data_IF_155756071649
#
_entry.id   IF_155756071649
#
_cell.length_a   1.000
_cell.length_b   1.000
_cell.length_c   1.000
_cell.angle_alpha   90.00
_cell.angle_beta   90.00
_cell.angle_gamma   90.00
#
_symmetry.space_group_name_H-M   'P 1'
#
loop_
_entity.id
_entity.type
_entity.pdbx_description
1 polymer ?
2 non-polymer ?
3 non-polymer ?
4 water ?
#
# COMPACT_ATOMS: atom_id res chain seq x y z
N UNK A 5 -5.29 -24.58 -9.15
CA UNK A 5 -4.04 -24.05 -9.77
C UNK A 5 -4.33 -22.71 -10.45
N UNK A 6 -3.64 -21.67 -9.98
CA UNK A 6 -3.82 -20.34 -10.52
C UNK A 6 -3.18 -20.21 -11.89
N UNK A 7 -3.90 -19.60 -12.85
CA UNK A 7 -3.33 -19.39 -14.18
C UNK A 7 -2.44 -18.13 -14.14
N UNK A 8 -1.16 -18.33 -13.81
CA UNK A 8 -0.25 -17.21 -13.61
C UNK A 8 -0.07 -16.33 -14.83
N UNK A 9 -0.21 -16.94 -16.01
CA UNK A 9 -0.15 -16.22 -17.29
C UNK A 9 -1.36 -15.32 -17.54
N UNK A 10 -2.40 -15.46 -16.72
CA UNK A 10 -3.64 -14.71 -16.91
C UNK A 10 -3.93 -13.67 -15.83
N UNK A 11 -3.05 -13.59 -14.84
CA UNK A 11 -3.26 -12.69 -13.72
C UNK A 11 -2.30 -11.51 -13.84
N UNK A 12 -2.82 -10.30 -13.80
CA UNK A 12 -1.96 -9.12 -13.87
C UNK A 12 -0.93 -9.15 -12.74
N UNK A 13 0.35 -9.02 -13.12
CA UNK A 13 1.45 -9.35 -12.23
C UNK A 13 1.60 -8.51 -10.97
N UNK A 14 1.21 -7.23 -11.02
CA UNK A 14 1.37 -6.39 -9.84
C UNK A 14 0.51 -6.87 -8.68
N UNK A 15 -0.59 -7.56 -9.00
CA UNK A 15 -1.52 -8.04 -7.98
C UNK A 15 -0.89 -9.13 -7.11
N UNK A 16 -0.32 -10.13 -7.75
CA UNK A 16 0.12 -11.35 -7.05
C UNK A 16 1.58 -11.31 -6.64
N UNK A 17 2.41 -10.71 -7.49
CA UNK A 17 3.86 -10.76 -7.32
C UNK A 17 4.42 -9.39 -6.94
N UNK A 18 3.92 -8.35 -7.61
CA UNK A 18 4.42 -6.99 -7.42
C UNK A 18 5.50 -6.69 -8.43
N UNK A 19 5.42 -5.51 -9.04
CA UNK A 19 6.38 -5.13 -10.07
C UNK A 19 7.79 -4.99 -9.52
N UNK A 20 7.90 -4.46 -8.29
CA UNK A 20 9.19 -4.29 -7.62
C UNK A 20 10.22 -3.56 -8.49
N UNK A 21 9.77 -2.55 -9.23
CA UNK A 21 10.66 -1.80 -10.09
C UNK A 21 11.09 -0.50 -9.43
N UNK A 22 12.24 0.02 -9.84
CA UNK A 22 12.78 1.26 -9.27
C UNK A 22 11.99 2.51 -9.63
N UNK A 23 11.31 2.49 -10.77
CA UNK A 23 10.48 3.60 -11.22
C UNK A 23 9.09 3.08 -11.51
N UNK A 24 8.08 3.87 -11.20
CA UNK A 24 6.72 3.51 -11.56
C UNK A 24 5.93 4.74 -11.91
N UNK A 25 5.10 4.63 -12.95
CA UNK A 25 4.23 5.72 -13.35
C UNK A 25 2.78 5.25 -13.37
N UNK A 26 1.90 6.08 -12.82
CA UNK A 26 0.47 5.82 -12.85
C UNK A 26 -0.16 6.85 -13.80
N UNK A 27 -0.70 6.37 -14.92
CA UNK A 27 -1.29 7.25 -15.91
C UNK A 27 -2.80 7.14 -15.79
N UNK A 28 -3.42 8.17 -15.20
CA UNK A 28 -4.86 8.21 -14.99
C UNK A 28 -5.52 8.81 -16.22
N UNK A 29 -6.57 8.16 -16.71
CA UNK A 29 -7.15 8.57 -17.98
C UNK A 29 -8.67 8.55 -17.95
N UNK A 30 -9.25 9.27 -18.91
CA UNK A 30 -10.67 9.16 -19.21
C UNK A 30 -10.80 8.61 -20.64
N UNK A 31 -11.86 7.85 -20.88
CA UNK A 31 -12.15 7.31 -22.20
C UNK A 31 -13.00 8.33 -22.96
N UNK A 32 -12.53 8.73 -24.15
CA UNK A 32 -13.27 9.64 -25.03
C UNK A 32 -14.15 8.93 -26.06
N UNK A 33 -13.70 7.76 -26.49
CA UNK A 33 -14.32 7.03 -27.59
C UNK A 33 -14.18 5.57 -27.21
N UNK A 34 -15.28 4.98 -26.74
CA UNK A 34 -15.25 3.59 -26.25
C UNK A 34 -14.86 2.59 -27.34
N UNK A 35 -15.43 2.74 -28.54
CA UNK A 35 -15.13 1.81 -29.63
C UNK A 35 -13.66 1.81 -30.01
N UNK A 36 -13.08 3.00 -30.19
CA UNK A 36 -11.66 3.11 -30.54
C UNK A 36 -10.75 2.63 -29.42
N UNK A 37 -11.16 2.88 -28.17
CA UNK A 37 -10.39 2.41 -27.03
C UNK A 37 -10.32 0.89 -27.04
N UNK A 38 -11.47 0.25 -27.24
CA UNK A 38 -11.56 -1.21 -27.26
C UNK A 38 -10.73 -1.80 -28.39
N UNK A 39 -10.76 -1.15 -29.56
CA UNK A 39 -9.95 -1.58 -30.70
C UNK A 39 -8.47 -1.55 -30.36
N UNK A 40 -8.02 -0.44 -29.76
CA UNK A 40 -6.62 -0.32 -29.33
C UNK A 40 -6.28 -1.35 -28.25
N UNK A 41 -7.22 -1.58 -27.33
CA UNK A 41 -6.99 -2.53 -26.26
C UNK A 41 -6.68 -3.94 -26.77
N UNK A 42 -7.33 -4.36 -27.84
CA UNK A 42 -7.14 -5.71 -28.38
C UNK A 42 -5.74 -5.94 -28.93
N UNK A 43 -5.07 -4.89 -29.40
CA UNK A 43 -3.67 -5.05 -29.81
C UNK A 43 -2.69 -4.74 -28.69
N UNK A 44 -3.06 -3.81 -27.81
CA UNK A 44 -2.20 -3.41 -26.72
C UNK A 44 -1.98 -4.52 -25.70
N UNK A 45 -3.06 -5.17 -25.27
CA UNK A 45 -3.01 -6.12 -24.16
C UNK A 45 -2.03 -7.29 -24.40
N UNK A 46 -2.18 -8.04 -25.52
CA UNK A 46 -1.25 -9.16 -25.75
C UNK A 46 0.21 -8.75 -25.80
N UNK A 47 0.47 -7.52 -26.22
CA UNK A 47 1.83 -7.04 -26.39
C UNK A 47 2.47 -6.47 -25.14
N UNK A 48 1.66 -5.88 -24.25
CA UNK A 48 2.21 -5.05 -23.16
C UNK A 48 1.80 -5.41 -21.74
N UNK A 49 0.63 -6.04 -21.56
CA UNK A 49 0.14 -6.27 -20.19
C UNK A 49 0.87 -7.45 -19.55
N UNK A 50 1.50 -7.19 -18.42
CA UNK A 50 2.46 -8.11 -17.82
C UNK A 50 1.81 -9.04 -16.80
N UNK A 51 1.91 -10.35 -17.05
CA UNK A 51 1.35 -11.36 -16.14
C UNK A 51 2.26 -11.68 -14.94
N UNK A 52 1.68 -12.33 -13.95
CA UNK A 52 2.42 -12.88 -12.83
C UNK A 52 3.50 -13.87 -13.31
N UNK A 53 3.17 -14.65 -14.35
CA UNK A 53 4.15 -15.58 -14.93
C UNK A 53 5.40 -14.88 -15.43
N UNK A 54 5.23 -13.73 -16.09
CA UNK A 54 6.38 -12.96 -16.56
C UNK A 54 7.21 -12.41 -15.39
N UNK A 55 6.52 -11.94 -14.35
CA UNK A 55 7.21 -11.38 -13.19
C UNK A 55 8.05 -12.41 -12.42
N UNK A 56 7.63 -13.68 -12.44
CA UNK A 56 8.43 -14.72 -11.76
C UNK A 56 9.47 -15.40 -12.65
N UNK A 57 9.51 -15.02 -13.92
CA UNK A 57 10.50 -15.54 -14.85
C UNK A 57 11.86 -14.91 -14.60
N UNK A 58 12.90 -15.53 -15.16
CA UNK A 58 14.25 -14.96 -15.12
C UNK A 58 14.21 -13.56 -15.76
N UNK A 59 15.03 -12.62 -15.24
CA UNK A 59 15.03 -11.27 -15.83
C UNK A 59 15.37 -11.23 -17.34
N UNK A 60 16.08 -12.24 -17.82
CA UNK A 60 16.42 -12.33 -19.24
C UNK A 60 15.19 -12.55 -20.13
N UNK A 61 14.10 -13.05 -19.54
CA UNK A 61 12.86 -13.31 -20.29
C UNK A 61 11.79 -12.24 -20.02
N UNK A 62 12.21 -11.12 -19.41
CA UNK A 62 11.29 -10.06 -19.07
C UNK A 62 11.43 -8.84 -20.00
N UNK A 63 10.32 -8.16 -20.29
CA UNK A 63 10.40 -6.91 -21.05
C UNK A 63 11.08 -5.81 -20.23
N UNK A 64 11.43 -4.70 -20.87
CA UNK A 64 12.14 -3.60 -20.20
C UNK A 64 11.24 -2.78 -19.28
N UNK A 65 9.93 -2.91 -19.49
CA UNK A 65 8.95 -2.31 -18.59
C UNK A 65 7.72 -3.20 -18.48
N UNK A 66 7.06 -3.14 -17.32
CA UNK A 66 5.84 -3.91 -17.07
C UNK A 66 4.65 -2.97 -17.11
N UNK A 67 3.52 -3.43 -17.63
CA UNK A 67 2.31 -2.60 -17.63
C UNK A 67 1.13 -3.39 -17.09
N UNK A 68 0.40 -2.79 -16.15
CA UNK A 68 -0.89 -3.30 -15.71
C UNK A 68 -1.97 -2.23 -15.91
N UNK A 69 -3.23 -2.63 -15.85
CA UNK A 69 -4.33 -1.73 -16.21
C UNK A 69 -5.57 -2.00 -15.39
N UNK A 70 -6.07 -0.95 -14.73
CA UNK A 70 -7.29 -1.06 -13.93
C UNK A 70 -8.31 -0.03 -14.34
N UNK A 71 -9.57 -0.30 -14.04
CA UNK A 71 -10.68 0.59 -14.37
C UNK A 71 -11.45 0.99 -13.14
N UNK A 72 -11.90 2.23 -13.11
CA UNK A 72 -12.81 2.68 -12.08
C UNK A 72 -14.23 2.27 -12.48
N UNK A 73 -15.20 2.45 -11.58
CA UNK A 73 -16.59 2.20 -11.94
C UNK A 73 -17.04 3.04 -13.13
N UNK A 74 -16.70 4.33 -13.12
CA UNK A 74 -17.14 5.17 -14.24
C UNK A 74 -16.46 4.77 -15.55
N UNK A 75 -15.24 4.22 -15.46
CA UNK A 75 -14.56 3.69 -16.65
C UNK A 75 -15.28 2.51 -17.26
N UNK A 76 -15.67 1.58 -16.39
CA UNK A 76 -16.45 0.43 -16.84
C UNK A 76 -17.78 0.87 -17.43
N UNK A 77 -18.47 1.80 -16.78
CA UNK A 77 -19.73 2.31 -17.33
C UNK A 77 -19.54 2.97 -18.69
N UNK A 78 -18.46 3.75 -18.84
CA UNK A 78 -18.15 4.42 -20.10
C UNK A 78 -17.88 3.43 -21.24
N UNK A 79 -17.45 2.22 -20.88
CA UNK A 79 -17.18 1.16 -21.84
C UNK A 79 -18.33 0.18 -22.01
N UNK A 80 -19.47 0.49 -21.39
CA UNK A 80 -20.65 -0.38 -21.49
C UNK A 80 -20.49 -1.70 -20.74
N UNK A 81 -19.61 -1.72 -19.74
CA UNK A 81 -19.40 -2.89 -18.90
C UNK A 81 -20.19 -2.69 -17.62
N UNK A 82 -21.41 -3.20 -17.62
CA UNK A 82 -22.44 -2.78 -16.68
C UNK A 82 -22.78 -3.78 -15.57
N UNK A 83 -22.19 -4.97 -15.60
CA UNK A 83 -22.49 -5.96 -14.56
C UNK A 83 -21.91 -5.51 -13.22
N UNK A 84 -22.70 -5.69 -12.16
CA UNK A 84 -22.28 -5.40 -10.80
C UNK A 84 -21.13 -6.34 -10.41
N UNK A 85 -20.01 -5.75 -9.97
CA UNK A 85 -18.84 -6.54 -9.55
C UNK A 85 -18.94 -7.09 -8.13
N UNK A 86 -19.94 -6.65 -7.38
CA UNK A 86 -20.21 -7.18 -6.05
C UNK A 86 -19.53 -6.49 -4.88
N UNK A 87 -18.75 -5.45 -5.14
CA UNK A 87 -18.08 -4.72 -4.07
C UNK A 87 -18.92 -3.50 -3.62
N UNK A 88 -18.99 -3.29 -2.31
CA UNK A 88 -19.80 -2.20 -1.75
C UNK A 88 -19.28 -0.79 -2.01
N UNK A 89 -17.96 -0.63 -2.12
CA UNK A 89 -17.34 0.70 -2.25
C UNK A 89 -16.94 1.08 -3.67
N UNK A 90 -16.60 0.09 -4.47
CA UNK A 90 -16.14 0.36 -5.82
C UNK A 90 -17.08 1.25 -6.66
N UNK A 91 -18.40 0.98 -6.64
CA UNK A 91 -19.28 1.77 -7.51
C UNK A 91 -19.27 3.27 -7.27
N UNK A 92 -19.21 3.69 -6.01
CA UNK A 92 -19.28 5.13 -5.74
C UNK A 92 -17.97 5.86 -5.89
N UNK A 93 -16.85 5.12 -5.95
CA UNK A 93 -15.53 5.74 -6.03
C UNK A 93 -14.98 6.16 -4.67
N UNK A 94 -13.68 6.45 -4.63
CA UNK A 94 -13.06 6.76 -3.37
C UNK A 94 -13.34 8.17 -2.83
N UNK A 95 -13.52 9.16 -3.70
CA UNK A 95 -13.85 10.50 -3.20
C UNK A 95 -15.12 10.49 -2.33
N UNK A 96 -16.14 9.74 -2.76
CA UNK A 96 -17.39 9.60 -2.00
C UNK A 96 -17.19 8.88 -0.68
N UNK A 97 -16.07 8.13 -0.56
CA UNK A 97 -15.74 7.35 0.62
C UNK A 97 -14.69 8.03 1.50
N UNK A 98 -14.15 9.16 1.06
CA UNK A 98 -12.98 9.75 1.72
C UNK A 98 -13.27 10.21 3.15
N UNK A 99 -14.45 10.79 3.37
CA UNK A 99 -14.82 11.24 4.72
C UNK A 99 -14.89 10.04 5.66
N UNK A 100 -15.40 8.91 5.17
CA UNK A 100 -15.44 7.66 5.94
C UNK A 100 -14.06 7.17 6.38
N UNK A 101 -13.08 7.38 5.52
CA UNK A 101 -11.70 7.03 5.81
C UNK A 101 -11.06 7.98 6.81
N UNK A 102 -11.70 9.13 7.04
CA UNK A 102 -11.17 10.16 7.94
C UNK A 102 -10.40 11.29 7.25
N UNK A 103 -10.45 11.33 5.92
CA UNK A 103 -9.67 12.31 5.15
C UNK A 103 -10.16 13.73 5.38
N UNK A 104 -9.22 14.67 5.44
CA UNK A 104 -9.51 16.09 5.28
C UNK A 104 -9.75 16.31 3.78
N UNK A 105 -11.02 16.49 3.39
CA UNK A 105 -11.39 16.66 1.98
C UNK A 105 -10.77 17.90 1.33
N UNK A 106 -10.44 18.90 2.14
CA UNK A 106 -9.87 20.14 1.62
C UNK A 106 -8.46 19.93 1.04
N UNK A 107 -7.83 18.79 1.35
CA UNK A 107 -6.47 18.48 0.86
C UNK A 107 -6.48 17.65 -0.40
N UNK A 108 -7.65 17.14 -0.78
CA UNK A 108 -7.78 16.42 -2.04
C UNK A 108 -7.60 17.36 -3.23
N UNK A 109 -7.02 16.84 -4.29
CA UNK A 109 -6.83 17.65 -5.49
C UNK A 109 -7.29 16.94 -6.76
N UNK A 110 -7.54 17.74 -7.80
CA UNK A 110 -7.86 17.24 -9.11
C UNK A 110 -6.73 16.35 -9.61
N UNK A 111 -7.05 15.31 -10.41
CA UNK A 111 -8.37 14.99 -10.93
C UNK A 111 -9.13 13.97 -10.09
N UNK A 112 -8.79 13.85 -8.80
CA UNK A 112 -9.40 12.82 -7.94
C UNK A 112 -10.69 13.24 -7.26
N UNK A 113 -11.02 14.54 -7.36
CA UNK A 113 -12.15 15.14 -6.64
C UNK A 113 -13.47 14.96 -7.40
N UNK A 114 -13.80 13.69 -7.61
CA UNK A 114 -15.00 13.30 -8.33
C UNK A 114 -14.74 11.93 -8.89
N UNK A 115 -15.44 11.60 -9.97
CA UNK A 115 -15.29 10.31 -10.64
C UNK A 115 -15.00 10.47 -12.13
N UNK A 116 -14.27 11.54 -12.48
CA UNK A 116 -13.82 11.73 -13.85
C UNK A 116 -12.84 10.64 -14.31
N UNK A 117 -12.02 10.11 -13.40
CA UNK A 117 -11.02 9.11 -13.78
C UNK A 117 -11.72 7.80 -14.16
N UNK A 118 -11.38 7.28 -15.33
CA UNK A 118 -11.94 6.01 -15.82
C UNK A 118 -11.02 4.81 -15.62
N UNK A 119 -9.73 5.07 -15.48
CA UNK A 119 -8.80 3.98 -15.26
C UNK A 119 -7.40 4.45 -15.05
N UNK A 120 -6.51 3.47 -14.87
CA UNK A 120 -5.10 3.74 -14.64
C UNK A 120 -4.23 2.69 -15.33
N UNK A 121 -3.24 3.17 -16.07
CA UNK A 121 -2.15 2.31 -16.51
C UNK A 121 -1.02 2.44 -15.50
N UNK A 122 -0.53 1.31 -15.00
CA UNK A 122 0.65 1.33 -14.18
C UNK A 122 1.80 0.77 -14.96
N UNK A 123 2.87 1.56 -15.06
CA UNK A 123 4.07 1.20 -15.80
C UNK A 123 5.21 1.12 -14.80
N UNK A 124 5.90 -0.01 -14.77
CA UNK A 124 7.07 -0.18 -13.91
C UNK A 124 8.30 -0.46 -14.71
N UNK A 125 9.40 0.20 -14.37
CA UNK A 125 10.68 -0.02 -15.06
C UNK A 125 11.84 0.39 -14.16
N UNK A 126 13.03 -0.09 -14.43
CA UNK A 126 14.14 0.25 -13.57
C UNK A 126 14.87 1.55 -13.92
N UNK A 127 14.49 2.19 -15.04
CA UNK A 127 15.05 3.51 -15.35
C UNK A 127 14.04 4.39 -16.10
N UNK A 128 14.26 5.70 -16.04
CA UNK A 128 13.33 6.68 -16.58
C UNK A 128 13.11 6.57 -18.08
N UNK A 129 14.19 6.32 -18.83
CA UNK A 129 14.15 6.15 -20.29
C UNK A 129 13.07 5.18 -20.75
N UNK A 130 13.10 3.99 -20.17
CA UNK A 130 12.20 2.92 -20.58
C UNK A 130 10.79 3.23 -20.09
N UNK A 131 10.70 3.77 -18.88
CA UNK A 131 9.42 4.20 -18.36
C UNK A 131 8.74 5.16 -19.34
N UNK A 132 9.50 6.16 -19.79
CA UNK A 132 8.99 7.17 -20.73
C UNK A 132 8.60 6.56 -22.07
N UNK A 133 9.41 5.63 -22.58
CA UNK A 133 9.11 4.98 -23.87
C UNK A 133 7.81 4.19 -23.82
N UNK A 134 7.58 3.48 -22.72
CA UNK A 134 6.36 2.72 -22.56
C UNK A 134 5.16 3.61 -22.29
N UNK A 135 5.38 4.76 -21.64
CA UNK A 135 4.33 5.75 -21.46
C UNK A 135 3.93 6.32 -22.83
N UNK A 136 4.93 6.70 -23.62
CA UNK A 136 4.70 7.23 -24.97
C UNK A 136 3.99 6.21 -25.86
N UNK A 137 4.28 4.93 -25.64
CA UNK A 137 3.67 3.84 -26.40
C UNK A 137 2.16 3.77 -26.14
N UNK A 138 1.76 4.02 -24.89
CA UNK A 138 0.33 4.10 -24.54
C UNK A 138 -0.31 5.28 -25.27
N UNK A 139 0.34 6.44 -25.22
CA UNK A 139 -0.17 7.65 -25.88
C UNK A 139 -0.35 7.42 -27.38
N UNK A 140 0.66 6.82 -28.00
CA UNK A 140 0.64 6.50 -29.43
C UNK A 140 -0.45 5.48 -29.80
N UNK A 141 -0.55 4.40 -29.01
CA UNK A 141 -1.48 3.31 -29.30
C UNK A 141 -2.94 3.75 -29.15
N UNK A 142 -3.23 4.47 -28.07
CA UNK A 142 -4.62 4.83 -27.76
C UNK A 142 -5.06 6.15 -28.38
N UNK A 143 -4.11 7.05 -28.61
CA UNK A 143 -4.38 8.30 -29.30
C UNK A 143 -5.49 9.08 -28.64
N UNK A 144 -6.41 9.56 -29.47
CA UNK A 144 -7.48 10.43 -29.02
C UNK A 144 -8.61 9.65 -28.33
N UNK A 145 -8.51 8.32 -28.29
CA UNK A 145 -9.53 7.50 -27.62
C UNK A 145 -9.51 7.70 -26.10
N UNK A 146 -8.39 8.22 -25.58
CA UNK A 146 -8.30 8.59 -24.16
C UNK A 146 -7.77 9.99 -23.99
N UNK A 147 -8.01 10.55 -22.81
CA UNK A 147 -7.32 11.75 -22.36
C UNK A 147 -6.63 11.42 -21.06
N UNK A 148 -5.34 11.70 -21.00
CA UNK A 148 -4.58 11.52 -19.77
C UNK A 148 -4.92 12.72 -18.88
N UNK A 149 -5.49 12.44 -17.71
CA UNK A 149 -5.90 13.51 -16.80
C UNK A 149 -4.86 13.80 -15.71
N UNK A 150 -3.95 12.85 -15.50
CA UNK A 150 -2.84 13.01 -14.55
C UNK A 150 -1.88 11.86 -14.72
N UNK A 151 -0.59 12.14 -14.55
CA UNK A 151 0.40 11.09 -14.35
C UNK A 151 1.10 11.35 -13.03
N UNK A 152 1.15 10.33 -12.16
CA UNK A 152 1.94 10.41 -10.95
C UNK A 152 3.09 9.42 -11.07
N UNK A 153 4.30 9.92 -10.86
CA UNK A 153 5.51 9.12 -11.06
C UNK A 153 6.26 8.97 -9.75
N UNK A 154 6.68 7.74 -9.46
CA UNK A 154 7.44 7.44 -8.27
C UNK A 154 8.80 6.86 -8.58
N UNK A 155 9.64 6.81 -7.55
CA UNK A 155 10.98 6.26 -7.69
C UNK A 155 11.45 5.76 -6.34
N UNK A 156 12.09 4.58 -6.36
CA UNK A 156 12.82 4.11 -5.21
C UNK A 156 13.82 5.17 -4.77
N UNK A 157 14.04 5.23 -3.47
CA UNK A 157 15.00 6.17 -2.89
C UNK A 157 16.42 5.69 -3.18
N UNK A 158 17.39 6.61 -3.20
CA UNK A 158 18.73 6.26 -3.68
C UNK A 158 19.64 5.50 -2.71
N UNK A 159 20.60 4.78 -3.28
CA UNK A 159 21.65 4.10 -2.51
C UNK A 159 21.10 3.09 -1.52
N UNK A 160 21.58 3.15 -0.28
CA UNK A 160 21.13 2.21 0.75
C UNK A 160 19.73 2.49 1.27
N UNK A 161 19.09 3.54 0.75
CA UNK A 161 17.69 3.82 1.05
C UNK A 161 16.74 3.17 0.04
N UNK A 162 17.28 2.44 -0.93
CA UNK A 162 16.45 1.69 -1.87
C UNK A 162 15.52 0.75 -1.11
N UNK A 163 14.22 0.84 -1.40
CA UNK A 163 13.23 0.04 -0.70
C UNK A 163 12.66 0.68 0.55
N UNK A 164 13.25 1.79 0.98
CA UNK A 164 12.74 2.56 2.11
C UNK A 164 11.81 3.65 1.63
N UNK A 165 10.80 3.95 2.44
CA UNK A 165 9.94 5.08 2.18
C UNK A 165 10.57 6.36 2.77
N UNK A 166 9.93 7.51 2.53
CA UNK A 166 10.56 8.80 2.83
C UNK A 166 10.83 9.13 4.30
N UNK A 167 10.09 8.53 5.23
CA UNK A 167 10.43 8.68 6.64
C UNK A 167 11.70 7.91 7.02
N UNK A 168 12.13 7.02 6.12
CA UNK A 168 13.37 6.25 6.27
C UNK A 168 13.19 4.75 6.51
N UNK A 169 11.96 4.25 6.50
CA UNK A 169 11.70 2.86 6.92
C UNK A 169 11.59 1.91 5.75
N UNK A 170 12.23 0.74 5.86
CA UNK A 170 12.13 -0.29 4.85
C UNK A 170 10.67 -0.70 4.72
N UNK A 171 10.15 -0.63 3.50
CA UNK A 171 8.74 -0.91 3.20
C UNK A 171 8.70 -2.11 2.25
N UNK A 172 7.69 -2.94 2.39
CA UNK A 172 7.57 -4.13 1.54
C UNK A 172 8.29 -5.34 2.10
N UNK A 173 8.11 -5.60 3.39
CA UNK A 173 8.61 -6.80 4.02
C UNK A 173 7.50 -7.85 4.13
N UNK A 174 6.37 -7.45 4.71
CA UNK A 174 5.32 -8.41 5.04
C UNK A 174 4.14 -8.37 4.07
N UNK A 175 3.93 -9.50 3.38
CA UNK A 175 2.82 -9.67 2.44
C UNK A 175 2.20 -11.02 2.73
N UNK A 176 0.89 -11.17 2.50
CA UNK A 176 0.32 -12.52 2.58
C UNK A 176 0.87 -13.39 1.45
N UNK A 177 0.84 -14.70 1.65
CA UNK A 177 1.14 -15.65 0.60
C UNK A 177 -0.15 -16.39 0.29
N UNK A 178 -0.54 -16.45 -0.98
CA UNK A 178 -1.76 -17.19 -1.34
C UNK A 178 -1.47 -18.60 -1.81
N UNK A 179 -2.35 -19.53 -1.46
CA UNK A 179 -2.28 -20.88 -2.00
C UNK A 179 -2.72 -20.88 -3.47
N UNK A 180 -2.39 -21.95 -4.19
CA UNK A 180 -2.79 -22.08 -5.59
C UNK A 180 -1.65 -21.94 -6.59
N UNK A 181 -0.46 -21.64 -6.09
CA UNK A 181 0.74 -21.60 -6.92
C UNK A 181 1.97 -21.97 -6.08
N UNK A 182 3.07 -22.29 -6.76
CA UNK A 182 4.31 -22.71 -6.13
C UNK A 182 5.17 -21.50 -5.80
N UNK A 183 5.31 -21.21 -4.51
CA UNK A 183 6.09 -20.06 -4.06
C UNK A 183 6.76 -20.30 -2.70
N UNK A 184 7.76 -19.48 -2.39
CA UNK A 184 8.43 -19.59 -1.09
C UNK A 184 7.64 -18.82 -0.03
N UNK A 185 7.43 -19.47 1.12
CA UNK A 185 6.75 -18.88 2.27
C UNK A 185 7.78 -18.69 3.39
N UNK A 186 7.90 -17.45 3.87
CA UNK A 186 8.86 -17.11 4.92
C UNK A 186 8.27 -17.36 6.31
N UNK A 187 9.14 -17.66 7.30
CA UNK A 187 8.65 -17.83 8.66
C UNK A 187 7.85 -16.60 9.13
N UNK A 188 6.64 -16.84 9.60
CA UNK A 188 5.78 -15.78 10.12
C UNK A 188 4.83 -15.17 9.09
N UNK A 189 5.03 -15.54 7.83
CA UNK A 189 4.17 -15.05 6.74
C UNK A 189 2.82 -15.74 6.79
N UNK A 190 1.75 -14.97 6.60
CA UNK A 190 0.40 -15.52 6.56
C UNK A 190 0.17 -16.27 5.26
N UNK A 191 -0.48 -17.41 5.35
CA UNK A 191 -0.88 -18.17 4.18
C UNK A 191 -2.39 -18.12 4.11
N UNK A 192 -2.91 -17.63 2.98
CA UNK A 192 -4.35 -17.43 2.83
C UNK A 192 -4.85 -18.05 1.52
N UNK A 193 -6.16 -18.34 1.42
CA UNK A 193 -6.69 -18.82 0.14
C UNK A 193 -6.63 -17.68 -0.88
N UNK A 194 -6.55 -18.01 -2.18
CA UNK A 194 -6.29 -16.99 -3.20
C UNK A 194 -7.38 -15.96 -3.33
N UNK A 195 -8.61 -16.34 -2.97
CA UNK A 195 -9.75 -15.44 -3.06
C UNK A 195 -9.74 -14.31 -2.05
N UNK A 196 -8.76 -14.28 -1.15
CA UNK A 196 -8.58 -13.10 -0.32
C UNK A 196 -8.08 -11.93 -1.20
N UNK A 197 -7.36 -12.28 -2.26
CA UNK A 197 -6.75 -11.30 -3.17
C UNK A 197 -7.45 -11.28 -4.54
N UNK A 198 -7.80 -12.45 -5.05
CA UNK A 198 -8.33 -12.59 -6.42
C UNK A 198 -9.83 -12.84 -6.40
N UNK A 199 -10.56 -11.98 -7.10
CA UNK A 199 -12.01 -12.12 -7.16
C UNK A 199 -12.40 -13.44 -7.82
N UNK A 200 -13.41 -14.10 -7.25
CA UNK A 200 -13.91 -15.35 -7.80
C UNK A 200 -13.18 -16.62 -7.39
N UNK A 201 -12.10 -16.47 -6.61
CA UNK A 201 -11.34 -17.63 -6.14
C UNK A 201 -11.77 -18.02 -4.72
N UNK A 202 -11.34 -19.20 -4.27
CA UNK A 202 -11.71 -19.69 -2.94
C UNK A 202 -11.33 -18.70 -1.87
N UNK A 203 -12.27 -18.38 -0.99
CA UNK A 203 -12.04 -17.39 0.07
C UNK A 203 -12.72 -16.05 -0.22
N UNK A 204 -13.02 -15.82 -1.48
CA UNK A 204 -13.79 -14.63 -1.88
C UNK A 204 -15.26 -14.93 -1.66
N UNK A 205 -15.93 -14.09 -0.89
CA UNK A 205 -17.35 -14.28 -0.60
C UNK A 205 -18.24 -13.30 -1.36
N UNK A 206 -17.63 -12.43 -2.15
CA UNK A 206 -18.37 -11.44 -2.95
C UNK A 206 -19.05 -12.11 -4.13
N UNK A 207 -20.14 -11.49 -4.59
CA UNK A 207 -20.91 -12.01 -5.71
C UNK A 207 -20.33 -11.44 -6.99
N UNK A 208 -19.60 -12.26 -7.73
CA UNK A 208 -18.84 -11.79 -8.90
C UNK A 208 -19.42 -12.31 -10.21
N UNK A 209 -19.46 -11.44 -11.24
CA UNK A 209 -19.68 -11.96 -12.60
C UNK A 209 -18.59 -12.97 -12.93
N UNK A 210 -18.93 -13.96 -13.74
CA UNK A 210 -17.95 -14.97 -14.16
C UNK A 210 -16.70 -14.34 -14.80
N UNK A 211 -16.88 -13.23 -15.51
CA UNK A 211 -15.75 -12.60 -16.21
C UNK A 211 -14.76 -11.90 -15.26
N UNK A 212 -15.17 -11.72 -14.00
CA UNK A 212 -14.32 -11.07 -13.01
C UNK A 212 -13.32 -12.01 -12.35
N UNK A 213 -13.38 -13.30 -12.72
CA UNK A 213 -12.45 -14.28 -12.16
C UNK A 213 -11.01 -13.80 -12.34
N UNK A 214 -10.23 -13.88 -11.26
CA UNK A 214 -8.78 -13.59 -11.27
C UNK A 214 -8.43 -12.12 -11.47
N UNK A 215 -9.40 -11.25 -11.21
CA UNK A 215 -9.15 -9.83 -11.06
C UNK A 215 -8.88 -9.50 -9.59
N UNK A 216 -8.70 -8.21 -9.33
CA UNK A 216 -8.54 -7.74 -7.95
C UNK A 216 -8.89 -6.28 -7.88
N UNK A 217 -9.26 -5.82 -6.69
CA UNK A 217 -9.51 -4.40 -6.49
C UNK A 217 -8.28 -3.71 -5.92
N UNK A 218 -7.90 -2.60 -6.56
CA UNK A 218 -6.84 -1.75 -6.05
C UNK A 218 -7.41 -0.58 -5.28
N UNK A 219 -6.90 -0.36 -4.07
CA UNK A 219 -7.08 0.91 -3.41
C UNK A 219 -5.81 1.71 -3.66
N UNK A 220 -5.96 2.77 -4.44
CA UNK A 220 -4.84 3.67 -4.71
C UNK A 220 -4.96 4.87 -3.81
N UNK A 221 -3.85 5.28 -3.19
CA UNK A 221 -3.83 6.51 -2.37
C UNK A 221 -2.60 7.32 -2.68
N UNK A 222 -2.79 8.61 -2.97
CA UNK A 222 -1.66 9.51 -3.14
C UNK A 222 -1.43 10.22 -1.82
N UNK A 223 -0.34 9.84 -1.13
CA UNK A 223 -0.01 10.46 0.15
C UNK A 223 1.17 11.40 0.01
N UNK A 224 1.01 12.61 0.54
CA UNK A 224 2.14 13.52 0.70
C UNK A 224 2.66 13.36 2.12
N UNK A 225 3.98 13.25 2.26
CA UNK A 225 4.59 13.05 3.58
C UNK A 225 5.36 14.26 4.03
N UNK A 226 5.30 14.50 5.33
CA UNK A 226 5.94 15.65 5.98
C UNK A 226 7.12 15.15 6.79
N UNK A 227 8.26 15.03 6.10
CA UNK A 227 9.42 14.34 6.66
C UNK A 227 10.20 15.19 7.69
N UNK A 228 10.48 16.47 7.40
CA UNK A 228 11.13 17.24 8.46
C UNK A 228 10.29 17.34 9.72
N UNK A 229 8.97 17.41 9.55
CA UNK A 229 8.04 17.48 10.68
C UNK A 229 8.05 16.19 11.51
N UNK A 230 8.03 15.04 10.82
CA UNK A 230 8.13 13.75 11.49
C UNK A 230 9.42 13.67 12.30
N UNK A 231 10.53 14.02 11.66
CA UNK A 231 11.84 13.97 12.30
C UNK A 231 11.88 14.89 13.53
N UNK A 232 11.38 16.12 13.36
CA UNK A 232 11.35 17.07 14.48
C UNK A 232 10.52 16.55 15.65
N UNK A 233 9.37 15.94 15.35
CA UNK A 233 8.51 15.36 16.39
C UNK A 233 9.24 14.28 17.19
N UNK A 234 9.95 13.40 16.50
CA UNK A 234 10.66 12.32 17.19
C UNK A 234 11.77 12.87 18.09
N UNK A 235 12.41 13.97 17.67
CA UNK A 235 13.44 14.58 18.47
C UNK A 235 12.85 15.29 19.70
N UNK A 236 11.73 15.97 19.50
CA UNK A 236 11.05 16.69 20.58
C UNK A 236 10.43 15.77 21.61
N UNK A 237 10.16 14.52 21.21
CA UNK A 237 9.49 13.57 22.10
C UNK A 237 10.33 12.31 22.31
N UNK A 238 11.64 12.43 22.08
CA UNK A 238 12.57 11.32 22.20
C UNK A 238 12.36 10.56 23.51
N UNK A 239 12.31 9.24 23.42
CA UNK A 239 12.13 8.40 24.59
C UNK A 239 13.40 8.43 25.43
N UNK A 240 13.27 8.73 26.74
CA UNK A 240 14.52 8.92 27.53
C UNK A 240 15.28 7.63 27.84
N UNK A 241 14.56 6.52 27.93
CA UNK A 241 15.17 5.24 28.30
C UNK A 241 14.30 4.07 27.88
N UNK A 242 14.93 2.92 27.71
CA UNK A 242 14.17 1.67 27.58
C UNK A 242 14.80 0.63 28.48
N UNK A 243 14.35 -0.62 28.37
CA UNK A 243 14.77 -1.67 29.30
C UNK A 243 16.28 -1.81 29.38
N UNK A 244 16.95 -1.55 28.25
CA UNK A 244 18.37 -1.77 28.13
C UNK A 244 19.17 -0.68 28.83
N UNK A 245 18.56 0.50 28.98
CA UNK A 245 19.22 1.61 29.66
C UNK A 245 18.79 2.96 29.12
N UNK A 246 19.50 4.01 29.54
CA UNK A 246 19.24 5.34 29.04
C UNK A 246 19.62 5.50 27.59
N UNK A 247 18.87 6.36 26.91
CA UNK A 247 19.10 6.65 25.51
C UNK A 247 19.61 8.07 25.34
N UNK A 248 20.52 8.26 24.39
CA UNK A 248 20.86 9.62 23.98
C UNK A 248 19.62 10.17 23.28
N UNK A 249 19.53 11.48 23.11
CA UNK A 249 18.37 12.02 22.40
C UNK A 249 18.22 11.40 21.00
N UNK A 250 19.33 11.27 20.27
CA UNK A 250 19.26 10.73 18.93
C UNK A 250 18.73 9.29 18.97
N UNK A 251 19.24 8.51 19.93
CA UNK A 251 18.77 7.12 20.13
C UNK A 251 17.29 7.08 20.48
N UNK A 252 16.86 8.01 21.35
CA UNK A 252 15.48 8.07 21.79
C UNK A 252 14.52 8.49 20.69
N UNK A 253 15.00 9.31 19.77
CA UNK A 253 14.21 9.76 18.62
C UNK A 253 14.08 8.62 17.60
N UNK A 254 15.19 7.92 17.35
CA UNK A 254 15.13 6.75 16.47
C UNK A 254 14.19 5.70 17.06
N UNK A 255 14.30 5.48 18.36
CA UNK A 255 13.46 4.50 19.04
C UNK A 255 11.99 4.90 18.96
N UNK A 256 11.68 6.17 19.16
CA UNK A 256 10.29 6.63 19.06
C UNK A 256 9.71 6.36 17.65
N UNK A 257 10.49 6.62 16.61
CA UNK A 257 10.05 6.30 15.23
C UNK A 257 9.75 4.80 15.06
N UNK A 258 10.65 3.96 15.59
CA UNK A 258 10.45 2.51 15.54
C UNK A 258 9.22 2.07 16.34
N UNK A 259 8.93 2.75 17.47
CA UNK A 259 7.75 2.44 18.28
C UNK A 259 6.47 2.81 17.54
N UNK A 260 6.52 3.87 16.75
CA UNK A 260 5.36 4.32 15.98
C UNK A 260 5.06 3.36 14.83
N UNK A 261 6.09 2.83 14.19
CA UNK A 261 5.91 1.91 13.07
C UNK A 261 5.74 0.46 13.46
N UNK A 262 6.41 0.05 14.53
CA UNK A 262 6.51 -1.37 14.87
C UNK A 262 7.73 -2.06 14.25
N UNK A 263 8.52 -1.30 13.49
CA UNK A 263 9.78 -1.78 12.95
C UNK A 263 10.78 -0.65 13.03
N UNK A 264 12.04 -0.99 13.22
CA UNK A 264 13.14 -0.07 12.98
C UNK A 264 13.24 0.26 11.49
N UNK A 265 13.96 1.31 11.16
CA UNK A 265 14.16 1.69 9.76
C UNK A 265 14.79 0.56 8.92
N UNK A 266 15.64 -0.27 9.55
CA UNK A 266 16.27 -1.41 8.90
C UNK A 266 15.30 -2.52 8.51
N UNK A 267 14.09 -2.45 9.05
CA UNK A 267 13.11 -3.51 8.89
C UNK A 267 13.06 -4.49 10.06
N UNK A 268 13.99 -4.39 11.01
CA UNK A 268 13.93 -5.26 12.19
C UNK A 268 12.63 -4.98 12.95
N UNK A 269 11.79 -6.00 13.16
CA UNK A 269 10.54 -5.75 13.90
C UNK A 269 10.81 -5.59 15.38
N UNK A 270 10.17 -4.60 16.01
CA UNK A 270 10.43 -4.32 17.42
C UNK A 270 10.00 -5.48 18.33
N UNK A 271 9.04 -6.29 17.90
CA UNK A 271 8.64 -7.45 18.70
C UNK A 271 9.82 -8.40 18.90
N UNK A 272 10.69 -8.49 17.89
CA UNK A 272 11.92 -9.29 17.99
C UNK A 272 13.13 -8.52 18.53
N UNK A 273 13.19 -7.22 18.20
CA UNK A 273 14.31 -6.34 18.60
C UNK A 273 13.73 -5.15 19.39
N UNK A 274 13.35 -5.38 20.66
CA UNK A 274 12.54 -4.36 21.32
C UNK A 274 13.28 -3.16 21.91
N UNK A 275 14.61 -3.23 22.00
CA UNK A 275 15.38 -2.15 22.63
C UNK A 275 16.44 -1.47 21.76
N UNK A 276 16.88 -2.15 20.70
CA UNK A 276 17.89 -1.60 19.79
C UNK A 276 17.71 -2.23 18.43
N UNK A 277 18.08 -1.48 17.40
CA UNK A 277 18.02 -1.98 16.04
C UNK A 277 18.89 -3.22 15.89
N UNK A 278 18.50 -4.08 14.96
CA UNK A 278 19.30 -5.22 14.55
C UNK A 278 19.23 -5.22 13.03
N UNK A 279 20.13 -4.47 12.37
CA UNK A 279 20.02 -4.33 10.90
C UNK A 279 20.15 -5.64 10.14
N UNK A 280 20.97 -6.56 10.64
CA UNK A 280 21.10 -7.85 9.97
C UNK A 280 19.80 -8.64 10.03
N UNK A 281 19.09 -8.55 11.16
CA UNK A 281 17.76 -9.15 11.28
C UNK A 281 16.80 -8.52 10.28
N UNK A 282 16.79 -7.19 10.23
CA UNK A 282 15.91 -6.47 9.31
C UNK A 282 16.07 -6.86 7.86
N UNK A 283 17.30 -7.21 7.48
CA UNK A 283 17.64 -7.55 6.11
C UNK A 283 17.42 -9.03 5.77
N UNK A 284 17.10 -9.83 6.79
CA UNK A 284 16.97 -11.28 6.63
C UNK A 284 15.50 -11.71 6.54
N UNK A 285 15.01 -12.03 5.33
CA UNK A 285 13.58 -12.38 5.23
C UNK A 285 13.23 -13.70 5.92
N UNK A 286 14.24 -14.48 6.33
CA UNK A 286 13.99 -15.71 7.07
C UNK A 286 13.68 -15.45 8.53
N UNK A 287 13.90 -14.22 8.98
CA UNK A 287 13.71 -13.85 10.37
C UNK A 287 12.86 -12.61 10.58
N UNK A 288 12.89 -11.67 9.64
CA UNK A 288 12.29 -10.36 9.89
C UNK A 288 10.77 -10.33 9.95
N UNK A 289 10.13 -11.47 9.65
CA UNK A 289 8.68 -11.54 9.78
C UNK A 289 8.19 -12.58 10.77
N UNK A 290 9.14 -13.19 11.50
CA UNK A 290 8.81 -14.34 12.35
C UNK A 290 8.38 -13.94 13.76
N UNK A 291 7.24 -13.27 13.84
CA UNK A 291 6.67 -12.84 15.11
C UNK A 291 5.15 -12.75 14.94
N UNK A 292 4.43 -12.78 16.05
CA UNK A 292 2.97 -12.68 15.96
C UNK A 292 2.33 -11.89 17.09
N UNK A 293 3.15 -11.20 17.88
CA UNK A 293 2.70 -10.47 19.09
C UNK A 293 2.25 -11.35 20.24
N UNK A 294 2.35 -12.68 20.11
CA UNK A 294 1.95 -13.58 21.20
C UNK A 294 2.76 -13.36 22.47
N UNK A 295 3.92 -12.75 22.35
CA UNK A 295 4.77 -12.46 23.50
C UNK A 295 4.47 -11.10 24.15
N UNK A 296 3.43 -10.42 23.66
CA UNK A 296 3.14 -9.04 24.08
C UNK A 296 1.66 -8.67 23.89
N UNK A 297 0.79 -9.65 24.11
CA UNK A 297 -0.65 -9.43 23.95
C UNK A 297 -1.22 -8.51 25.01
N UNK A 298 -0.65 -8.53 26.21
CA UNK A 298 -1.24 -7.77 27.33
C UNK A 298 -0.26 -6.80 28.01
N UNK A 299 0.72 -6.34 27.23
CA UNK A 299 1.66 -5.30 27.68
C UNK A 299 2.28 -4.66 26.46
N UNK A 300 2.91 -3.49 26.65
CA UNK A 300 3.46 -2.75 25.52
C UNK A 300 4.96 -2.58 25.58
N UNK A 301 5.64 -3.26 26.50
CA UNK A 301 7.10 -3.15 26.51
C UNK A 301 7.71 -3.55 25.17
N UNK A 302 7.33 -4.71 24.63
CA UNK A 302 7.93 -5.16 23.36
C UNK A 302 7.42 -4.41 22.12
N UNK A 303 6.15 -3.99 22.13
CA UNK A 303 5.55 -3.28 20.99
C UNK A 303 4.29 -2.57 21.48
N UNK A 304 4.10 -1.28 21.11
CA UNK A 304 2.84 -0.62 21.45
C UNK A 304 1.66 -1.32 20.76
N UNK A 305 0.48 -1.23 21.36
CA UNK A 305 -0.71 -1.80 20.74
C UNK A 305 -1.05 -1.10 19.43
N UNK A 306 -0.71 0.18 19.33
CA UNK A 306 -1.14 1.01 18.19
C UNK A 306 -0.12 1.31 17.10
N UNK A 307 1.01 0.60 17.11
CA UNK A 307 2.03 0.75 16.07
C UNK A 307 1.47 0.40 14.68
N UNK A 308 1.98 1.09 13.66
CA UNK A 308 1.47 0.92 12.29
C UNK A 308 1.25 -0.53 11.87
N UNK A 309 2.30 -1.34 11.93
CA UNK A 309 2.20 -2.71 11.42
C UNK A 309 1.26 -3.57 12.25
N UNK A 310 1.17 -3.29 13.55
CA UNK A 310 0.31 -4.06 14.44
C UNK A 310 -1.15 -3.70 14.19
N UNK A 311 -1.42 -2.42 13.93
CA UNK A 311 -2.78 -1.98 13.60
C UNK A 311 -3.24 -2.54 12.26
N UNK A 312 -2.37 -2.54 11.25
CA UNK A 312 -2.78 -2.98 9.91
C UNK A 312 -2.74 -4.50 9.71
N UNK A 313 -1.92 -5.18 10.51
CA UNK A 313 -1.93 -6.65 10.57
C UNK A 313 -1.77 -7.10 12.03
N UNK A 314 -2.89 -7.31 12.72
CA UNK A 314 -2.87 -7.58 14.17
C UNK A 314 -2.34 -8.94 14.58
N UNK A 315 -2.16 -9.86 13.63
CA UNK A 315 -1.62 -11.21 13.92
C UNK A 315 -2.33 -11.80 15.14
N UNK A 316 -1.60 -12.19 16.20
CA UNK A 316 -2.22 -12.89 17.32
C UNK A 316 -3.17 -12.01 18.16
N UNK A 317 -3.18 -10.69 17.95
CA UNK A 317 -4.19 -9.85 18.58
C UNK A 317 -5.61 -10.29 18.20
N UNK A 318 -5.77 -10.95 17.05
CA UNK A 318 -7.08 -11.47 16.63
C UNK A 318 -7.41 -12.84 17.21
N UNK A 319 -6.47 -13.42 17.94
CA UNK A 319 -6.70 -14.71 18.63
C UNK A 319 -6.18 -15.93 17.88
N UNK A 320 -5.63 -15.70 16.70
CA UNK A 320 -5.09 -16.76 15.86
C UNK A 320 -5.09 -16.29 14.41
N UNK A 321 -4.65 -17.15 13.48
CA UNK A 321 -4.67 -16.80 12.06
C UNK A 321 -6.10 -16.49 11.59
N UNK A 322 -6.21 -15.42 10.80
CA UNK A 322 -7.47 -14.99 10.21
C UNK A 322 -7.17 -14.62 8.77
N UNK A 323 -7.89 -15.22 7.83
CA UNK A 323 -7.61 -15.02 6.40
C UNK A 323 -8.03 -13.65 5.89
N UNK A 324 -9.12 -13.16 6.48
CA UNK A 324 -10.04 -12.22 5.82
C UNK A 324 -9.49 -10.84 5.51
N UNK A 325 -8.56 -10.36 6.33
CA UNK A 325 -8.17 -8.96 6.29
C UNK A 325 -6.78 -8.71 5.78
N UNK A 326 -6.18 -9.73 5.14
CA UNK A 326 -4.86 -9.56 4.54
C UNK A 326 -5.01 -8.95 3.15
N UNK A 327 -3.98 -8.23 2.73
CA UNK A 327 -3.99 -7.59 1.41
C UNK A 327 -2.56 -7.48 0.92
N UNK A 328 -2.39 -7.43 -0.40
CA UNK A 328 -1.08 -7.23 -1.02
C UNK A 328 -0.80 -5.75 -1.19
N UNK A 329 0.47 -5.36 -1.02
CA UNK A 329 0.84 -3.96 -1.25
C UNK A 329 1.94 -3.84 -2.31
N UNK A 330 1.84 -2.80 -3.13
CA UNK A 330 2.85 -2.53 -4.14
C UNK A 330 3.08 -1.02 -4.26
N UNK A 331 3.39 -0.41 -3.13
CA UNK A 331 3.55 1.05 -3.06
C UNK A 331 4.94 1.46 -3.48
N UNK A 332 5.06 2.71 -3.92
CA UNK A 332 6.36 3.25 -4.30
C UNK A 332 6.46 4.71 -3.80
N UNK A 333 7.64 5.09 -3.27
CA UNK A 333 7.82 6.50 -2.89
C UNK A 333 7.85 7.40 -4.10
N UNK A 334 7.61 8.68 -3.87
CA UNK A 334 7.85 9.68 -4.89
C UNK A 334 8.48 10.92 -4.31
N UNK A 335 9.18 11.65 -5.16
CA UNK A 335 9.70 12.95 -4.77
C UNK A 335 11.17 12.92 -4.41
N UNK A 336 11.77 14.12 -4.28
CA UNK A 336 13.18 14.25 -4.00
C UNK A 336 13.52 13.90 -2.55
N UNK A 337 14.79 13.62 -2.31
CA UNK A 337 15.29 13.45 -0.97
C UNK A 337 15.10 14.72 -0.14
N UNK A 338 15.05 14.55 1.17
CA UNK A 338 14.91 15.65 2.10
C UNK A 338 16.31 16.17 2.41
N UNK A 339 16.57 17.42 2.04
CA UNK A 339 17.85 18.08 2.28
C UNK A 339 18.12 18.31 3.77
N UNK A 340 19.39 18.50 4.11
CA UNK A 340 19.79 18.81 5.49
C UNK A 340 19.18 20.14 5.96
N UNK A 341 19.00 21.07 5.03
CA UNK A 341 18.39 22.37 5.33
C UNK A 341 16.91 22.25 5.68
N UNK A 342 16.19 21.40 4.95
CA UNK A 342 14.80 21.07 5.26
C UNK A 342 14.68 20.40 6.63
N UNK A 343 15.51 19.41 6.89
CA UNK A 343 15.54 18.72 8.18
C UNK A 343 15.86 19.65 9.34
N UNK A 344 16.79 20.59 9.12
CA UNK A 344 17.18 21.57 10.11
C UNK A 344 16.05 22.53 10.45
N UNK A 345 15.28 22.94 9.43
CA UNK A 345 14.20 23.89 9.61
C UNK A 345 12.98 23.25 10.27
N UNK A 346 12.86 21.94 10.10
CA UNK A 346 11.71 21.18 10.57
C UNK A 346 10.46 21.37 9.72
N UNK A 347 10.62 22.02 8.56
CA UNK A 347 9.50 22.38 7.68
C UNK A 347 9.66 21.81 6.26
N UNK A 348 8.64 21.10 5.80
CA UNK A 348 8.60 20.60 4.42
C UNK A 348 8.63 21.75 3.42
N UNK A 349 9.51 21.63 2.43
CA UNK A 349 9.64 22.60 1.36
C UNK A 349 9.41 21.98 -0.02
N UNK A 350 9.39 20.65 -0.09
CA UNK A 350 9.21 19.96 -1.36
C UNK A 350 8.16 18.88 -1.24
N UNK A 351 7.51 18.59 -2.37
CA UNK A 351 6.50 17.55 -2.45
C UNK A 351 7.14 16.18 -2.58
N UNK A 352 6.93 15.35 -1.56
CA UNK A 352 7.39 13.96 -1.55
C UNK A 352 6.36 13.13 -0.80
N UNK A 353 6.38 11.83 -1.00
CA UNK A 353 5.40 10.98 -0.34
C UNK A 353 5.39 9.56 -0.85
N UNK A 354 4.19 8.96 -0.83
CA UNK A 354 4.03 7.56 -1.19
C UNK A 354 2.85 7.43 -2.15
N UNK A 355 3.10 6.72 -3.25
CA UNK A 355 2.03 6.29 -4.16
C UNK A 355 1.67 4.88 -3.68
N UNK A 356 0.60 4.83 -2.89
CA UNK A 356 0.22 3.63 -2.15
C UNK A 356 -0.75 2.79 -2.96
N UNK A 357 -0.49 1.49 -3.00
CA UNK A 357 -1.27 0.54 -3.81
C UNK A 357 -1.53 -0.69 -2.94
N UNK A 358 -2.80 -1.01 -2.72
CA UNK A 358 -3.18 -2.20 -1.95
C UNK A 358 -4.24 -2.99 -2.71
N UNK A 359 -4.01 -4.30 -2.82
CA UNK A 359 -4.91 -5.19 -3.57
C UNK A 359 -5.62 -6.17 -2.64
N UNK A 360 -6.91 -6.37 -2.91
CA UNK A 360 -7.73 -7.32 -2.16
C UNK A 360 -8.98 -7.60 -2.99
N UNK A 361 -9.62 -8.74 -2.74
CA UNK A 361 -10.86 -9.06 -3.45
C UNK A 361 -12.04 -8.24 -2.91
N UNK A 362 -11.99 -7.90 -1.64
CA UNK A 362 -13.07 -7.15 -1.00
C UNK A 362 -12.48 -5.89 -0.38
N UNK A 363 -12.70 -4.74 -1.00
CA UNK A 363 -12.11 -3.47 -0.54
C UNK A 363 -12.39 -3.27 0.95
N UNK A 364 -13.62 -3.57 1.37
CA UNK A 364 -14.04 -3.36 2.74
C UNK A 364 -13.38 -4.23 3.77
N UNK A 365 -12.69 -5.29 3.31
CA UNK A 365 -11.99 -6.21 4.22
C UNK A 365 -10.48 -6.00 4.23
N UNK A 366 -9.96 -5.30 3.23
CA UNK A 366 -8.52 -5.10 3.11
C UNK A 366 -8.17 -3.70 3.56
N UNK A 367 -7.75 -2.88 2.60
CA UNK A 367 -7.46 -1.47 2.86
C UNK A 367 -8.45 -0.80 3.82
N UNK A 368 -9.74 -0.92 3.52
CA UNK A 368 -10.73 -0.11 4.23
C UNK A 368 -10.93 -0.57 5.68
N UNK A 369 -10.80 -1.88 5.89
CA UNK A 369 -10.89 -2.43 7.25
C UNK A 369 -9.67 -2.03 8.07
N UNK A 370 -8.50 -2.15 7.45
CA UNK A 370 -7.26 -1.75 8.10
C UNK A 370 -7.30 -0.27 8.48
N UNK A 371 -7.89 0.54 7.62
CA UNK A 371 -7.97 1.98 7.86
C UNK A 371 -8.99 2.35 8.93
N UNK A 372 -10.24 1.91 8.73
CA UNK A 372 -11.34 2.36 9.58
C UNK A 372 -11.48 1.56 10.86
N UNK A 373 -11.62 0.25 10.74
CA UNK A 373 -11.90 -0.60 11.91
C UNK A 373 -10.71 -0.74 12.83
N UNK A 374 -9.52 -0.59 12.26
CA UNK A 374 -8.28 -0.81 12.99
C UNK A 374 -7.51 0.49 13.25
N UNK A 375 -6.88 1.06 12.23
CA UNK A 375 -6.04 2.26 12.45
C UNK A 375 -6.77 3.44 13.10
N UNK A 376 -8.00 3.72 12.63
CA UNK A 376 -8.79 4.86 13.10
C UNK A 376 -9.48 4.61 14.42
N UNK A 377 -9.42 3.36 14.88
CA UNK A 377 -10.21 2.91 16.03
C UNK A 377 -9.34 2.92 17.29
N UNK A 378 -9.62 3.88 18.18
CA UNK A 378 -8.84 4.04 19.42
C UNK A 378 -8.88 2.81 20.30
N UNK A 379 -9.93 2.00 20.15
CA UNK A 379 -10.10 0.84 21.01
C UNK A 379 -9.77 -0.49 20.32
N UNK A 380 -8.98 -0.39 19.26
CA UNK A 380 -8.44 -1.54 18.58
C UNK A 380 -6.89 -1.51 18.61
N UNK A 381 -6.23 -2.65 18.87
CA UNK A 381 -6.78 -4.00 19.13
C UNK A 381 -7.64 -4.06 20.40
N UNK A 382 -8.57 -5.01 20.41
CA UNK A 382 -9.58 -5.12 21.45
C UNK A 382 -9.03 -5.76 22.73
N UNK A 383 -9.69 -5.45 23.84
CA UNK A 383 -9.46 -6.15 25.11
C UNK A 383 -8.05 -5.97 25.68
N UNK A 384 -7.49 -4.78 25.48
CA UNK A 384 -6.17 -4.46 26.00
C UNK A 384 -6.25 -3.71 27.32
N UNK A 385 -5.20 -3.83 28.14
CA UNK A 385 -5.22 -3.19 29.46
C UNK A 385 -5.02 -1.67 29.41
N UNK A 386 -4.51 -1.16 28.29
CA UNK A 386 -4.36 0.27 28.07
C UNK A 386 -4.94 0.57 26.70
N UNK A 387 -5.72 1.65 26.59
CA UNK A 387 -6.29 2.07 25.31
C UNK A 387 -5.19 2.20 24.23
N UNK A 388 -5.33 1.47 23.09
CA UNK A 388 -4.28 1.62 22.07
C UNK A 388 -4.17 3.02 21.47
N UNK A 389 -5.31 3.64 21.16
CA UNK A 389 -5.30 4.96 20.54
C UNK A 389 -5.22 4.88 19.02
N UNK A 390 -4.94 6.02 18.41
CA UNK A 390 -4.98 6.18 16.96
C UNK A 390 -3.61 5.86 16.36
N UNK A 391 -3.59 5.04 15.30
CA UNK A 391 -2.33 4.68 14.64
C UNK A 391 -1.59 5.95 14.21
N UNK A 392 -0.35 6.15 14.71
CA UNK A 392 0.31 7.45 14.52
C UNK A 392 0.70 7.81 13.09
N UNK A 393 0.90 6.81 12.23
CA UNK A 393 1.33 7.09 10.87
C UNK A 393 0.16 7.44 9.95
N UNK A 394 -0.85 6.56 9.88
CA UNK A 394 -1.99 6.84 8.97
C UNK A 394 -3.36 6.86 9.61
N UNK A 395 -3.43 6.73 10.94
CA UNK A 395 -4.72 6.87 11.63
C UNK A 395 -5.28 8.27 11.47
N UNK A 396 -6.59 8.35 11.23
CA UNK A 396 -7.26 9.64 10.95
C UNK A 396 -8.50 9.79 11.81
N UNK A 397 -8.26 9.99 13.09
CA UNK A 397 -9.29 10.34 14.02
C UNK A 397 -8.63 11.39 14.84
N UNK A 398 -9.37 12.47 15.14
CA UNK A 398 -8.84 13.51 15.99
C UNK A 398 -9.58 13.52 17.34
N UNK A 399 -8.84 13.69 18.45
CA UNK A 399 -7.39 13.90 18.46
C UNK A 399 -6.61 12.64 18.13
N UNK A 400 -5.46 12.82 17.51
CA UNK A 400 -4.60 11.71 17.11
C UNK A 400 -3.74 11.27 18.29
N UNK A 401 -4.40 10.71 19.30
CA UNK A 401 -3.73 10.33 20.52
C UNK A 401 -3.44 8.84 20.53
N UNK A 402 -2.18 8.50 20.79
CA UNK A 402 -1.75 7.11 20.86
C UNK A 402 -1.05 6.87 22.18
N UNK A 403 -1.30 5.72 22.77
CA UNK A 403 -0.69 5.39 24.04
C UNK A 403 0.48 4.44 23.87
N UNK A 404 1.20 4.23 24.96
CA UNK A 404 2.15 3.13 25.03
C UNK A 404 3.45 3.27 24.24
N UNK A 405 3.72 4.42 23.64
CA UNK A 405 4.95 4.56 22.85
C UNK A 405 6.22 4.50 23.69
N UNK A 406 6.13 4.97 24.93
CA UNK A 406 7.24 4.85 25.88
C UNK A 406 7.08 3.55 26.67
N UNK A 407 7.97 2.56 26.44
CA UNK A 407 7.79 1.26 27.09
C UNK A 407 7.90 1.30 28.61
N UNK A 408 8.54 2.35 29.14
CA UNK A 408 8.73 2.48 30.60
C UNK A 408 7.70 3.40 31.23
N UNK A 409 6.79 3.93 30.42
CA UNK A 409 5.72 4.80 30.89
C UNK A 409 4.54 4.62 29.95
N UNK A 410 3.95 3.42 29.98
CA UNK A 410 3.00 3.02 28.96
C UNK A 410 1.67 3.76 29.02
N UNK A 411 1.34 4.35 30.18
CA UNK A 411 0.11 5.14 30.26
C UNK A 411 0.27 6.54 29.67
N UNK A 412 1.50 6.96 29.38
CA UNK A 412 1.72 8.26 28.76
C UNK A 412 1.15 8.24 27.33
N UNK A 413 0.37 9.26 27.01
CA UNK A 413 -0.19 9.39 25.68
C UNK A 413 0.58 10.41 24.85
N UNK A 414 0.61 10.18 23.55
CA UNK A 414 1.28 11.04 22.60
C UNK A 414 0.24 11.55 21.62
N UNK A 415 0.14 12.86 21.46
CA UNK A 415 -0.75 13.43 20.46
C UNK A 415 0.11 13.80 19.26
N UNK A 416 -0.10 13.07 18.18
CA UNK A 416 0.84 13.07 17.07
C UNK A 416 0.28 13.91 15.92
N UNK A 417 1.02 14.94 15.46
CA UNK A 417 0.56 15.66 14.28
C UNK A 417 0.44 14.70 13.09
N UNK A 418 -0.46 14.99 12.17
CA UNK A 418 -0.59 14.17 10.98
C UNK A 418 0.57 14.48 10.03
N UNK A 419 1.37 13.45 9.73
CA UNK A 419 2.52 13.61 8.84
C UNK A 419 2.28 13.00 7.47
N UNK A 420 1.10 12.42 7.28
CA UNK A 420 0.75 11.77 6.01
C UNK A 420 -0.56 12.37 5.55
N UNK A 421 -0.53 13.04 4.40
CA UNK A 421 -1.67 13.82 3.93
C UNK A 421 -2.25 13.18 2.67
N UNK A 422 -3.50 12.66 2.76
CA UNK A 422 -4.12 12.14 1.54
C UNK A 422 -4.43 13.26 0.55
N UNK A 423 -3.93 13.13 -0.67
CA UNK A 423 -4.11 14.15 -1.72
C UNK A 423 -5.08 13.66 -2.81
N UNK A 424 -5.51 12.42 -2.70
CA UNK A 424 -6.44 11.85 -3.68
C UNK A 424 -6.26 10.36 -3.67
N UNK A 425 -7.17 9.67 -4.34
CA UNK A 425 -7.10 8.23 -4.45
C UNK A 425 -8.30 7.74 -5.23
N UNK A 426 -8.27 6.46 -5.59
CA UNK A 426 -9.40 5.87 -6.29
C UNK A 426 -9.41 4.37 -6.05
N UNK A 427 -10.60 3.80 -6.21
CA UNK A 427 -10.80 2.35 -6.22
C UNK A 427 -10.90 1.86 -7.65
N UNK A 428 -10.03 0.92 -8.01
CA UNK A 428 -10.00 0.35 -9.37
C UNK A 428 -10.22 -1.15 -9.34
N UNK A 429 -10.73 -1.68 -10.44
CA UNK A 429 -10.74 -3.13 -10.65
C UNK A 429 -9.78 -3.48 -11.77
N UNK A 430 -8.87 -4.41 -11.48
CA UNK A 430 -7.92 -4.94 -12.48
C UNK A 430 -8.44 -6.29 -12.93
N UNK A 431 -8.95 -6.39 -14.18
CA UNK A 431 -9.46 -7.68 -14.65
C UNK A 431 -8.31 -8.63 -14.94
N UNK A 432 -8.66 -9.89 -15.18
CA UNK A 432 -7.69 -10.84 -15.69
C UNK A 432 -7.30 -10.41 -17.10
N UNK A 433 -6.19 -10.96 -17.60
CA UNK A 433 -5.68 -10.57 -18.91
C UNK A 433 -6.67 -10.97 -20.01
N UNK A 434 -7.18 -12.19 -19.94
CA UNK A 434 -8.22 -12.64 -20.87
C UNK A 434 -9.48 -11.76 -20.80
N UNK A 435 -9.88 -11.37 -19.60
CA UNK A 435 -11.05 -10.50 -19.45
C UNK A 435 -10.86 -9.15 -20.14
N UNK A 436 -9.64 -8.63 -20.12
CA UNK A 436 -9.37 -7.36 -20.81
C UNK A 436 -9.77 -7.39 -22.28
N UNK A 437 -9.50 -8.50 -22.96
CA UNK A 437 -9.80 -8.58 -24.38
C UNK A 437 -11.14 -9.24 -24.69
N UNK A 438 -11.53 -10.23 -23.89
CA UNK A 438 -12.74 -11.01 -24.17
C UNK A 438 -14.00 -10.36 -23.62
N UNK A 439 -13.85 -9.52 -22.61
CA UNK A 439 -14.98 -8.84 -21.97
C UNK A 439 -14.89 -7.32 -22.14
N UNK A 440 -13.83 -6.70 -21.63
CA UNK A 440 -13.73 -5.24 -21.68
C UNK A 440 -13.69 -4.72 -23.11
N UNK A 441 -12.92 -5.40 -23.97
CA UNK A 441 -12.73 -4.94 -25.34
C UNK A 441 -13.70 -5.56 -26.35
N UNK A 442 -14.56 -6.46 -25.89
CA UNK A 442 -15.47 -7.22 -26.75
C UNK A 442 -16.31 -6.30 -27.63
X LIG B 1 3.61 -2.10 6.58
X LIG B 1 4.90 2.49 5.77
X LIG B 1 0.31 3.56 4.63
X LIG B 1 -1.00 -1.01 5.49
X LIG B 1 4.35 -0.95 6.50
X LIG B 1 5.76 -0.83 6.81
X LIG B 1 6.10 0.44 6.56
X LIG B 1 4.93 1.15 6.11
X LIG B 1 7.48 1.09 6.77
X LIG B 1 6.68 -1.93 7.37
X LIG B 1 7.22 -2.87 6.28
X LIG B 1 6.37 -4.11 6.12
X LIG B 1 5.97 -4.71 7.13
X LIG B 1 6.14 -4.50 4.97
X LIG B 1 3.77 3.20 5.39
X LIG B 1 3.71 4.60 5.01
X LIG B 1 2.44 4.88 4.69
X LIG B 1 1.67 3.68 4.85
X LIG B 1 4.92 5.56 5.01
X LIG B 1 1.87 6.23 4.23
X LIG B 1 2.62 7.17 3.62
X LIG B 1 -0.45 2.42 4.85
X LIG B 1 -1.90 2.35 4.74
X LIG B 1 -2.26 1.08 5.00
X LIG B 1 -1.05 0.33 5.23
X LIG B 1 -2.80 3.55 4.39
X LIG B 1 -3.65 0.43 5.01
X LIG B 1 -4.71 1.15 5.40
X LIG B 1 0.13 -1.72 5.78
X LIG B 1 0.14 -3.16 5.91
X LIG B 1 1.56 -3.49 6.24
X LIG B 1 2.27 -2.24 6.28
X LIG B 1 -1.00 -4.18 5.75
X LIG B 1 2.10 -4.90 6.51
X LIG B 1 1.76 -5.23 7.95
X LIG B 1 2.13 -6.65 8.29
X LIG B 1 2.75 -6.82 9.38
X LIG B 1 1.80 -7.59 7.53
X LIG B 1 3.87 0.27 6.07
X LIG B 1 2.50 2.66 5.29
X LIG B 1 0.04 1.17 5.17
X LIG B 1 1.40 -1.20 5.97
X LIG B 1 1.96 0.74 5.66
X LIG C 1 -0.31 -13.13 10.31
X LIG C 1 -1.49 -13.23 11.04
X LIG C 1 -1.32 -14.27 11.94
X LIG C 1 0.05 -14.88 11.71
X LIG C 1 -0.12 -16.28 11.11
X LIG C 1 1.24 -16.83 10.64
X LIG C 1 -0.06 -12.34 9.41
X LIG C 1 -2.63 -12.47 10.91
X LIG C 1 -2.19 -14.70 12.87
X LIG C 1 0.63 -14.07 10.68
X LIG C 1 -1.04 -16.25 10.01
X LIG C 1 1.15 -18.18 10.20
#
# INVERSE_FOLDING_TARGET
ANDTILPLNNIQGDILVGMKKQKERFVFFQVNDATSFKTALKTYVPERITSAAILISDPSQQPLAFVNLGFSNTGLQALGITDDLGDAQFPDGQFADAANLGDDLSQWVAPFTGTTIHGVFLIGSDQDDFLDQFTDDISSTFGSSITQVQALSGSARPGDQAGHEHFGFLDGISQPSVTGWETTVFPGQAVVPPGIILTGRDGDTGTRPSWALDGSFMAFRHFQQKVPEFNAYTLANAIPANSAGNLTQQEGAEFLGARMFGRWKSGAPIDLAPTADDPALGADPQRNNNFDYSDTLTDETRCPFGAHVRKTNPRQDLGGPVDTFHAMRSSIPYGPETSDAELASGVTAQDRGLLFVEYQSIIGNGFRFQQINWANNANFPFSKPITPGIEPIIGQTTPRTVGGLDPLNQNETFTVPLFVIPKGGEYFFLPSISALTATIAA
HEM CHA CHB CHC CHD C1A C2A C3A C4A CMA CAA CBA CGA O1A O2A C1B C2B C3B C4B CMB CAB CBB C1C C2C C3C C4C CMC CAC CBC C1D C2D C3D C4D CMD CAD CBD CGD O1D O2D NA NB NC ND FE
ASC C1 C2 C3 C4 C5 C6 O1 O2 O3 O4 O5 O6
#
